data_IF_177086498120
#
_entry.id   IF_177086498120
#
_cell.length_a   1.000
_cell.length_b   1.000
_cell.length_c   1.000
_cell.angle_alpha   90.00
_cell.angle_beta   90.00
_cell.angle_gamma   90.00
#
_symmetry.space_group_name_H-M   'P 1'
#
loop_
_entity.id
_entity.type
_entity.pdbx_description
1 polymer ?
#
# COMPACT_ATOMS: atom_id res chain seq x y z
N UNK A 1 21.59 0.67 4.60
CA UNK A 1 20.47 0.73 5.84
C UNK A 1 19.74 1.95 5.40
N UNK A 2 18.03 1.16 5.28
CA UNK A 2 17.06 1.94 4.70
C UNK A 2 15.91 1.72 5.65
N UNK A 3 15.16 1.79 6.59
CA UNK A 3 14.03 1.88 7.33
C UNK A 3 12.54 2.23 5.97
N UNK A 4 12.15 1.28 6.30
CA UNK A 4 11.12 1.67 5.41
C UNK A 4 9.97 2.98 6.01
N UNK A 5 10.31 3.97 5.40
CA UNK A 5 9.41 5.52 4.98
C UNK A 5 8.24 5.20 4.81
N UNK A 6 7.09 5.53 5.58
CA UNK A 6 5.53 5.22 5.41
C UNK A 6 5.16 7.06 5.48
N UNK A 7 4.36 7.59 4.05
CA UNK A 7 4.12 8.41 3.72
C UNK A 7 2.61 8.00 3.98
N UNK A 8 1.82 9.52 3.90
CA UNK A 8 0.47 9.58 4.23
C UNK A 8 0.05 10.95 3.29
N UNK A 9 -0.31 10.83 2.09
CA UNK A 9 -0.49 11.68 0.73
C UNK A 9 -1.21 12.90 1.52
N UNK A 10 -1.00 14.00 0.80
CA UNK A 10 -1.89 15.26 0.68
C UNK A 10 -2.47 14.98 0.02
N UNK A 11 -3.88 16.36 0.31
CA UNK A 11 -4.72 16.29 -1.15
C UNK A 11 -4.58 16.77 -1.97
N UNK A 12 -3.00 16.81 -3.21
CA UNK A 12 -2.38 17.61 -3.90
C UNK A 12 -2.41 16.49 -4.96
N UNK A 13 -3.21 16.16 -6.32
CA UNK A 13 -2.74 15.13 -6.98
C UNK A 13 -1.11 15.05 -7.56
N UNK A 14 -0.49 15.23 -6.77
CA UNK A 14 1.35 15.20 -6.76
C UNK A 14 1.73 14.04 -6.26
N UNK A 15 1.07 13.21 -5.33
CA UNK A 15 1.86 12.28 -4.73
C UNK A 15 2.81 11.48 -5.52
N UNK A 16 2.45 10.83 -6.53
CA UNK A 16 3.04 9.99 -7.03
C UNK A 16 4.46 10.57 -7.84
N UNK A 17 4.45 11.77 -8.17
CA UNK A 17 5.39 12.57 -8.67
C UNK A 17 6.77 13.00 -8.03
N UNK A 18 5.99 13.39 -6.35
CA UNK A 18 7.04 13.51 -5.36
C UNK A 18 7.72 12.32 -4.58
N UNK A 19 6.51 11.25 -5.08
CA UNK A 19 7.52 9.79 -4.30
C UNK A 19 8.67 9.41 -5.64
N UNK A 20 8.50 9.75 -6.53
CA UNK A 20 9.25 9.62 -7.75
C UNK A 20 10.60 9.83 -7.57
N UNK A 21 10.40 11.24 -7.37
CA UNK A 21 11.63 12.29 -7.39
C UNK A 21 12.30 11.23 -6.32
N UNK A 22 11.69 10.94 -5.40
CA UNK A 22 12.75 10.61 -3.76
C UNK A 22 13.20 9.64 -4.04
N UNK A 23 12.77 8.47 -4.45
CA UNK A 23 13.07 6.70 -4.69
C UNK A 23 14.15 7.13 -6.27
N UNK A 24 13.57 8.00 -7.20
CA UNK A 24 14.98 8.74 -7.77
C UNK A 24 16.25 8.81 -7.20
N UNK A 25 16.34 9.63 -6.07
CA UNK A 25 17.40 10.42 -5.44
C UNK A 25 17.82 9.09 -4.56
N UNK A 26 17.35 8.06 -4.30
CA UNK A 26 17.53 7.26 -3.05
C UNK A 26 17.25 5.92 -3.76
N UNK A 27 17.86 5.68 -4.46
CA UNK A 27 17.49 4.12 -5.17
C UNK A 27 17.56 3.14 -3.97
N UNK A 28 18.18 2.95 -2.41
CA UNK A 28 18.33 1.84 -1.51
C UNK A 28 16.97 2.43 -0.57
N UNK A 29 16.27 3.26 -1.01
CA UNK A 29 15.32 3.71 -0.21
C UNK A 29 13.95 2.82 -0.71
N UNK A 30 13.43 2.28 0.56
CA UNK A 30 12.21 1.70 0.69
C UNK A 30 11.31 2.61 1.24
N UNK A 31 10.01 2.31 0.54
CA UNK A 31 9.09 3.55 0.49
C UNK A 31 7.66 2.67 0.73
N UNK A 32 7.11 2.68 1.82
CA UNK A 32 5.38 2.32 1.98
C UNK A 32 4.65 3.84 1.67
N UNK A 33 3.68 4.21 0.74
CA UNK A 33 2.71 4.54 0.80
C UNK A 33 1.07 4.42 1.45
N UNK A 34 0.68 4.77 2.54
CA UNK A 34 -0.30 4.63 2.95
C UNK A 34 -1.53 4.70 1.89
N UNK A 35 -2.66 3.79 2.27
CA UNK A 35 -4.09 4.08 1.73
C UNK A 35 -4.21 3.45 0.61
N UNK A 36 -3.25 2.78 -0.04
CA UNK A 36 -3.12 2.11 -1.26
C UNK A 36 -2.66 4.24 -2.44
N UNK A 37 -2.23 4.82 -1.60
CA UNK A 37 -1.49 6.17 -2.30
C UNK A 37 -3.65 6.91 -2.74
N UNK A 38 -4.57 6.71 -2.22
CA UNK A 38 -5.38 7.61 -2.49
C UNK A 38 -5.58 8.97 -2.13
N UNK A 39 -5.86 9.56 -3.33
CA UNK A 39 -6.72 9.60 -4.63
C UNK A 39 -6.04 9.31 -6.18
N UNK A 40 -4.42 8.88 -5.72
CA UNK A 40 -3.78 8.60 -7.08
C UNK A 40 -3.22 7.29 -6.73
N UNK A 41 -4.40 6.06 -6.40
CA UNK A 41 -4.03 4.82 -6.33
C UNK A 41 -3.36 4.46 -8.07
N UNK A 42 -4.41 4.59 -8.97
CA UNK A 42 -3.77 4.14 -10.52
C UNK A 42 -2.38 4.56 -10.70
N UNK A 43 -1.86 6.30 -10.54
CA UNK A 43 -0.72 6.55 -10.64
C UNK A 43 0.21 5.63 -10.32
N UNK A 44 0.11 5.59 -8.53
CA UNK A 44 1.05 4.74 -7.82
C UNK A 44 1.27 3.23 -8.62
N UNK A 45 -0.02 2.67 -8.56
CA UNK A 45 -0.14 1.22 -9.24
C UNK A 45 0.93 1.23 -10.78
N UNK A 46 0.81 2.61 -11.49
CA UNK A 46 1.78 2.47 -12.56
C UNK A 46 3.38 2.61 -12.18
N UNK A 47 3.77 3.60 -10.99
CA UNK A 47 4.75 4.16 -10.58
C UNK A 47 5.62 2.57 -10.21
N UNK A 48 4.82 1.78 -9.48
CA UNK A 48 5.37 0.21 -8.93
C UNK A 48 6.27 -0.88 -10.17
N UNK A 49 5.52 0.04 -11.70
CA UNK A 49 6.46 -0.39 -12.68
C UNK A 49 7.52 0.04 -12.55
N UNK A 50 7.98 1.25 -12.58
CA UNK A 50 9.11 1.88 -12.43
C UNK A 50 10.12 1.90 -11.26
N UNK A 51 9.54 1.49 -9.99
CA UNK A 51 10.09 2.20 -8.35
C UNK A 51 9.98 0.41 -7.79
N UNK A 52 10.80 -0.75 -7.80
CA UNK A 52 10.98 -1.87 -7.38
C UNK A 52 10.92 -1.57 -5.54
N UNK A 53 11.40 -0.83 -5.08
CA UNK A 53 11.09 -0.54 -4.07
C UNK A 53 9.82 0.40 -3.01
N UNK A 54 8.78 0.73 -4.02
CA UNK A 54 7.95 1.28 -3.65
C UNK A 54 6.81 0.52 -3.75
N UNK A 55 6.08 0.13 -1.87
CA UNK A 55 5.50 -0.89 -2.06
C UNK A 55 3.97 0.82 -1.30
N UNK A 56 2.93 0.14 -1.20
CA UNK A 56 1.64 0.09 -0.43
C UNK A 56 0.90 -0.74 0.74
N UNK A 57 0.07 0.17 1.22
CA UNK A 57 -0.39 -0.44 1.96
C UNK A 57 -2.26 -0.51 2.04
N UNK A 58 -2.73 -1.08 2.68
CA UNK A 58 -4.32 -1.69 2.59
C UNK A 58 -5.20 -0.68 2.89
N UNK A 59 -4.23 0.20 4.30
CA UNK A 59 -5.11 0.92 5.97
C UNK A 59 -6.28 1.93 4.82
N UNK A 60 -7.38 1.76 5.65
CA UNK A 60 -8.58 2.31 5.02
C UNK A 60 -9.13 2.88 3.91
N UNK A 61 -8.06 2.10 3.00
CA UNK A 61 -8.70 2.04 1.30
C UNK A 61 -9.62 1.10 0.52
N UNK A 62 -9.66 0.25 1.60
CA UNK A 62 -10.84 -1.00 1.36
C UNK A 62 -11.71 -1.08 1.72
N UNK A 63 -12.02 -1.15 3.41
CA UNK A 63 -12.95 -1.37 4.29
C UNK A 63 -14.39 -0.30 3.98
N UNK A 64 -15.38 -1.07 4.36
CA UNK A 64 -17.02 -0.26 3.27
C UNK A 64 -17.11 0.73 3.91
N UNK A 65 -17.06 1.35 5.46
CA UNK A 65 -17.40 2.32 6.18
C UNK A 65 -16.58 3.32 5.92
N UNK A 66 -15.22 2.98 5.54
CA UNK A 66 -13.91 3.86 5.55
C UNK A 66 -14.42 5.47 5.00
N UNK A 67 -14.39 6.41 5.59
CA UNK A 67 -13.86 7.57 4.67
C UNK A 67 -13.26 7.62 3.65
N UNK A 68 -12.13 7.34 3.60
CA UNK A 68 -10.99 7.22 2.55
C UNK A 68 -11.37 6.34 1.49
N UNK A 69 -12.15 5.37 1.27
CA UNK A 69 -12.67 4.18 0.48
C UNK A 69 -13.50 5.56 -0.36
N UNK A 70 -12.38 4.53 -1.91
CA UNK A 70 -12.61 5.09 -3.15
C UNK A 70 -13.56 4.02 -4.08
N UNK A 71 -14.40 4.26 -4.86
CA UNK A 71 -14.75 2.91 -5.80
C UNK A 71 -13.50 2.62 -6.73
N UNK A 72 -12.66 1.39 -6.34
CA UNK A 72 -11.79 1.01 -7.33
C UNK A 72 -12.19 -0.99 -7.08
N UNK A 73 -11.52 -0.96 -8.70
CA UNK A 73 -11.38 -2.37 -8.47
C UNK A 73 -10.60 -3.52 -7.88
N UNK A 74 -10.43 -4.01 -6.65
CA UNK A 74 -9.51 -5.01 -6.13
C UNK A 74 -8.68 -5.34 -6.76
N UNK A 75 -8.93 -6.15 -7.97
CA UNK A 75 -8.54 -6.87 -8.63
C UNK A 75 -7.17 -6.21 -9.50
N UNK A 76 -6.98 -5.32 -9.74
CA UNK A 76 -6.30 -4.04 -10.07
C UNK A 76 -5.05 -3.97 -9.55
N UNK A 77 -4.91 -4.77 -8.07
CA UNK A 77 -3.91 -5.08 -6.99
C UNK A 77 -2.84 -6.24 -7.65
N UNK A 78 -3.85 -7.15 -8.17
CA UNK A 78 -3.12 -8.43 -8.54
C UNK A 78 -1.91 -8.55 -9.22
N UNK A 79 -1.50 -7.45 -9.95
CA UNK A 79 -0.45 -7.76 -10.56
C UNK A 79 1.02 -7.06 -9.95
N UNK A 80 0.87 -6.43 -9.42
CA UNK A 80 1.48 -5.56 -8.15
C UNK A 80 1.43 -6.28 -6.50
N UNK A 81 0.51 -7.53 -6.41
CA UNK A 81 0.55 -8.24 -5.26
C UNK A 81 1.27 -8.31 -4.59
N UNK A 82 2.83 -8.71 -4.98
CA UNK A 82 4.32 -8.85 -4.26
C UNK A 82 4.62 -8.15 -3.48
N UNK A 83 3.78 -6.15 -3.61
CA UNK A 83 4.57 -5.59 -3.03
C UNK A 83 3.51 -4.63 -2.02
N UNK A 84 2.30 -5.26 -2.46
CA UNK A 84 0.85 -4.55 -1.38
C UNK A 84 1.02 -5.18 -0.14
N UNK A 85 0.76 -4.05 1.41
CA UNK A 85 0.91 -4.59 2.87
C UNK A 85 -0.45 -4.72 3.13
N UNK A 86 -1.14 -5.14 4.31
CA UNK A 86 -1.56 -4.80 4.57
C UNK A 86 -1.38 -4.04 6.00
N UNK A 87 -2.45 -3.35 6.20
CA UNK A 87 -2.16 -2.23 7.11
C UNK A 87 -3.85 -1.97 7.80
N UNK A 88 -3.91 -1.77 8.76
CA UNK A 88 -5.50 -1.13 9.57
C UNK A 88 -5.26 -0.17 10.38
N UNK A 89 -4.22 0.74 10.74
CA UNK A 89 -3.86 1.47 11.77
C UNK A 89 -5.04 1.40 12.90
N UNK A 90 -4.85 0.48 13.57
CA UNK A 90 -5.50 0.08 14.16
C UNK A 90 -4.64 0.69 16.08
N UNK A 91 -5.22 1.60 16.61
CA UNK A 91 -6.54 1.50 17.01
C UNK A 91 -6.98 3.27 16.74
N UNK A 92 -6.35 3.51 15.37
CA UNK A 92 -7.12 4.60 14.65
C UNK A 92 -8.24 4.52 14.09
N UNK A 93 -8.91 3.56 13.93
CA UNK A 93 -9.52 3.42 12.85
C UNK A 93 -11.29 4.39 13.73
N UNK A 94 -11.96 4.59 12.63
CA UNK A 94 -13.16 5.26 12.92
C UNK A 94 -14.25 4.62 12.87
N UNK A 95 -13.68 3.22 12.41
CA UNK A 95 -15.30 2.01 12.24
C UNK A 95 -14.28 0.33 12.86
N UNK A 96 -15.07 -0.61 12.44
CA UNK A 96 -14.87 -2.13 13.02
C UNK A 96 -13.68 -2.46 12.20
N UNK A 97 -12.13 -2.65 13.39
CA UNK A 97 -10.87 -3.44 12.60
C UNK A 97 -11.76 -4.80 11.62
N UNK A 98 -12.39 -5.53 11.75
CA UNK A 98 -12.96 -6.46 10.74
C UNK A 98 -12.94 -6.14 9.74
N UNK A 99 -13.55 -4.69 9.73
CA UNK A 99 -13.50 -4.65 7.86
C UNK A 99 -12.08 -4.28 7.38
N UNK A 100 -11.09 -3.94 7.70
CA UNK A 100 -9.68 -4.20 7.31
C UNK A 100 -9.61 -4.97 6.46
N UNK A 101 -9.73 -6.00 7.01
CA UNK A 101 -9.68 -7.51 6.34
C UNK A 101 -10.76 -8.14 5.33
N UNK A 102 -11.89 -7.79 5.76
CA UNK A 102 -12.97 -8.74 4.93
C UNK A 102 -12.62 -8.33 3.25
N UNK A 103 -12.57 -7.01 3.12
CA UNK A 103 -12.13 -6.98 1.42
C UNK A 103 -11.42 -7.66 0.79
N UNK A 104 -10.04 -7.84 1.64
CA UNK A 104 -8.98 -8.98 1.12
C UNK A 104 -9.29 -10.36 1.24
N UNK A 105 -10.53 -10.84 1.95
CA UNK A 105 -10.84 -12.76 1.71
C UNK A 105 -11.37 -12.87 0.33
N UNK A 106 -11.94 -12.26 -0.38
CA UNK A 106 -12.35 -12.32 -1.70
C UNK A 106 -11.39 -12.92 -3.10
N UNK A 107 -9.99 -12.19 -2.68
CA UNK A 107 -8.67 -12.56 -3.28
C UNK A 107 -7.79 -13.71 -3.06
N UNK A 108 -7.29 -14.68 -4.61
CA UNK A 108 -7.02 -15.56 -4.35
C UNK A 108 -5.94 -15.97 -3.35
N UNK A 109 -5.49 -17.29 -2.83
CA UNK A 109 -5.19 -17.65 -1.46
C UNK A 109 -4.07 -16.74 -2.05
N UNK A 110 -2.79 -17.43 -2.87
CA UNK A 110 -1.67 -16.59 -2.76
C UNK A 110 -1.79 -15.84 -2.87
N UNK A 111 -2.58 -14.39 -3.24
CA UNK A 111 -2.50 -12.99 -2.95
C UNK A 111 -2.85 -12.84 -1.88
N UNK A 112 -3.85 -13.67 -1.12
CA UNK A 112 -3.88 -12.99 0.12
C UNK A 112 -3.11 -13.40 1.12
N UNK A 113 -2.04 -14.56 0.95
CA UNK A 113 -0.48 -14.61 1.54
C UNK A 113 0.09 -13.54 1.93
N UNK A 114 0.35 -13.22 0.01
CA UNK A 114 1.36 -12.10 -0.08
C UNK A 114 0.91 -10.32 0.66
N UNK A 115 -0.10 -10.46 0.56
CA UNK A 115 -0.68 -8.97 1.30
C UNK A 115 -0.79 -9.12 2.57
N UNK A 116 -1.08 -10.13 3.20
CA UNK A 116 -1.56 -10.46 4.91
C UNK A 116 0.08 -10.56 5.41
N UNK A 117 1.18 -11.29 4.75
CA UNK A 117 2.13 -11.84 5.86
C UNK A 117 3.36 -11.34 4.38
N UNK A 118 2.90 -12.17 3.72
CA UNK A 118 4.92 -12.26 2.97
C UNK A 118 5.51 -11.58 2.43
N UNK A 119 4.75 -10.46 2.17
CA UNK A 119 5.43 -8.87 1.46
C UNK A 119 6.20 -8.34 2.75
N UNK A 120 5.06 -8.39 3.77
CA UNK A 120 5.89 -7.85 5.31
C UNK A 120 7.20 -8.54 5.70
N UNK A 121 7.05 -9.82 5.49
CA UNK A 121 8.34 -10.62 6.13
C UNK A 121 9.47 -10.03 5.14
N UNK A 122 9.27 -9.86 3.79
CA UNK A 122 10.60 -9.85 3.39
C UNK A 122 10.57 -8.23 3.06
N UNK A 123 9.94 -7.79 3.49
CA UNK A 123 10.58 -6.07 3.74
C UNK A 123 10.77 -6.00 4.50
N UNK A 124 10.21 -6.30 5.94
CA UNK A 124 11.34 -6.28 7.20
C UNK A 124 12.81 -7.44 7.63
N UNK A 125 12.44 -8.26 6.98
CA UNK A 125 13.33 -9.01 6.75
C UNK A 125 15.22 -8.46 5.88
N UNK A 126 15.16 -7.25 5.19
CA UNK A 126 16.09 -6.25 5.26
C UNK A 126 16.39 -5.63 5.82
N UNK A 127 16.46 -5.97 7.30
CA UNK A 127 16.63 -5.20 8.24
C UNK A 127 17.12 -5.98 9.14
N UNK A 128 17.43 -7.21 9.36
CA UNK A 128 17.73 -8.17 10.21
C UNK A 128 18.90 -8.73 10.01
#
# INVERSE_FOLDING_TARGET
MCIPATFHGTITNDGPSRIRKVLKQNPKLNVVVAHLGIPDTVSYLELMDECPNLYLDTTMALAPSSPLRKEFDIELLLPHSDRILFGSDFPNLPYDYAQEYQPITVLPETVRHEILFKNAERLLAQHL
#
